data_IF_151901698623
#
_entry.id   IF_151901698623
#
_cell.length_a   1.000
_cell.length_b   1.000
_cell.length_c   1.000
_cell.angle_alpha   90.00
_cell.angle_beta   90.00
_cell.angle_gamma   90.00
#
_symmetry.space_group_name_H-M   'P 1'
#
loop_
_entity.id
_entity.type
_entity.pdbx_description
1 polymer ?
#
# COMPACT_ATOMS: atom_id res chain seq x y z
N UNK A 1 25.41 -59.94 2.10
CA UNK A 1 24.79 -59.88 1.00
C UNK A 1 23.27 -58.84 0.48
N UNK A 2 23.15 -57.90 -0.40
CA UNK A 2 21.81 -57.03 -0.61
C UNK A 2 21.70 -56.16 -0.65
N UNK A 3 22.61 -55.10 -1.52
CA UNK A 3 23.04 -53.85 -1.50
C UNK A 3 21.76 -53.68 -3.19
N UNK A 4 21.32 -53.27 -3.02
CA UNK A 4 20.51 -52.38 -4.16
C UNK A 4 20.41 -51.18 -4.21
N UNK A 5 21.38 -50.98 -5.23
CA UNK A 5 21.67 -50.01 -5.99
C UNK A 5 20.60 -49.55 -7.05
N UNK A 6 20.50 -48.30 -6.06
CA UNK A 6 18.96 -47.05 -6.95
C UNK A 6 20.08 -46.80 -8.32
N UNK A 7 19.71 -47.65 -9.53
CA UNK A 7 20.33 -46.70 -11.11
C UNK A 7 18.68 -45.79 -11.22
N UNK A 8 19.50 -44.52 -11.20
CA UNK A 8 18.41 -43.91 -12.10
C UNK A 8 18.24 -44.08 -13.85
N UNK A 9 16.76 -44.55 -14.21
CA UNK A 9 16.37 -45.11 -15.89
C UNK A 9 16.44 -44.02 -16.25
N UNK A 10 17.65 -44.19 -17.53
CA UNK A 10 18.14 -43.01 -19.22
C UNK A 10 16.66 -43.03 -19.74
N UNK A 11 15.56 -42.24 -19.18
CA UNK A 11 14.15 -42.12 -20.09
C UNK A 11 13.76 -40.91 -19.39
N UNK A 12 14.61 -39.59 -19.93
CA UNK A 12 13.92 -38.14 -19.83
C UNK A 12 15.33 -37.40 -19.93
N UNK A 13 15.18 -37.26 -21.05
CA UNK A 13 16.78 -36.35 -20.95
C UNK A 13 15.79 -34.71 -21.37
N UNK A 14 16.27 -34.40 -20.17
CA UNK A 14 16.04 -33.12 -19.89
C UNK A 14 16.74 -31.92 -20.95
N UNK A 15 16.14 -31.53 -22.16
CA UNK A 15 17.10 -30.97 -23.02
C UNK A 15 17.50 -29.33 -22.33
N UNK A 16 18.66 -29.35 -21.66
CA UNK A 16 18.99 -28.19 -21.58
C UNK A 16 19.16 -27.64 -22.62
N UNK A 17 18.78 -26.13 -23.10
CA UNK A 17 19.25 -25.48 -24.52
C UNK A 17 20.08 -24.64 -23.51
N UNK A 18 21.46 -24.76 -23.81
CA UNK A 18 22.89 -23.62 -23.56
C UNK A 18 22.54 -23.05 -24.91
N UNK A 19 22.28 -21.58 -24.84
CA UNK A 19 21.63 -20.81 -25.85
C UNK A 19 23.23 -20.29 -25.80
N UNK A 20 24.41 -21.18 -26.49
CA UNK A 20 25.58 -20.58 -26.94
C UNK A 20 25.51 -19.67 -28.30
N UNK A 21 25.36 -18.65 -27.78
CA UNK A 21 24.81 -17.57 -28.34
C UNK A 21 26.49 -17.15 -28.46
N UNK A 22 27.37 -16.88 -29.26
CA UNK A 22 28.72 -16.18 -29.38
C UNK A 22 28.45 -14.72 -29.09
N UNK A 23 28.47 -14.47 -27.47
CA UNK A 23 28.71 -12.83 -27.44
C UNK A 23 29.87 -11.80 -27.69
N UNK A 24 29.56 -11.99 -29.16
CA UNK A 24 30.47 -11.42 -29.81
C UNK A 24 30.50 -9.73 -29.90
N UNK A 25 30.94 -8.79 -28.72
CA UNK A 25 30.51 -7.72 -28.52
C UNK A 25 31.29 -7.05 -29.45
N UNK A 26 31.24 -5.77 -30.36
CA UNK A 26 32.28 -5.26 -30.89
C UNK A 26 33.28 -4.41 -30.63
N UNK A 27 34.24 -4.70 -31.07
CA UNK A 27 35.82 -3.96 -30.17
C UNK A 27 35.55 -2.52 -29.80
N UNK A 28 34.75 -1.61 -30.58
CA UNK A 28 34.59 -0.70 -30.46
C UNK A 28 33.49 -0.31 -29.11
N UNK A 29 32.90 -1.18 -28.37
CA UNK A 29 32.12 -1.56 -27.28
C UNK A 29 32.82 -1.97 -26.22
N UNK A 30 33.53 -3.08 -26.34
CA UNK A 30 34.84 -3.21 -25.14
C UNK A 30 36.38 -2.00 -25.33
N UNK A 31 36.55 -1.71 -25.95
CA UNK A 31 37.13 -0.31 -26.30
C UNK A 31 36.36 1.20 -25.51
N UNK A 32 35.35 1.29 -25.67
CA UNK A 32 34.29 2.50 -24.92
C UNK A 32 34.16 2.03 -23.23
N UNK A 33 34.03 0.44 -23.09
CA UNK A 33 33.90 0.09 -21.60
C UNK A 33 35.27 -0.16 -21.18
N UNK A 34 36.37 0.22 -21.36
CA UNK A 34 37.56 -0.18 -20.80
C UNK A 34 38.49 1.79 -20.90
N UNK A 35 37.37 2.33 -21.80
CA UNK A 35 38.10 3.75 -21.88
C UNK A 35 37.48 4.28 -21.06
N UNK A 36 35.90 4.23 -20.58
CA UNK A 36 34.57 4.75 -19.73
C UNK A 36 35.59 5.56 -18.38
N UNK A 37 35.56 6.04 -18.30
CA UNK A 37 36.41 6.61 -16.78
C UNK A 37 34.87 6.24 -15.87
N UNK A 38 34.12 6.57 -16.70
CA UNK A 38 32.39 6.31 -16.23
C UNK A 38 32.34 5.16 -15.10
N UNK A 39 32.19 4.99 -14.16
CA UNK A 39 31.47 4.25 -13.08
C UNK A 39 30.26 4.04 -13.28
N UNK A 40 29.33 2.67 -12.68
CA UNK A 40 28.16 3.19 -12.62
C UNK A 40 27.58 3.85 -11.12
N UNK A 41 28.80 3.99 -10.59
CA UNK A 41 28.34 5.49 -9.36
C UNK A 41 28.05 6.89 -10.35
N UNK A 42 29.37 7.35 -11.11
CA UNK A 42 29.02 8.34 -11.99
C UNK A 42 27.91 8.66 -12.70
N UNK A 43 27.26 7.17 -14.06
CA UNK A 43 26.08 7.06 -14.36
C UNK A 43 25.21 7.35 -13.73
N UNK A 44 24.67 7.19 -12.22
CA UNK A 44 23.82 7.05 -11.43
C UNK A 44 23.65 8.43 -10.78
N UNK A 45 24.95 9.25 -10.68
CA UNK A 45 24.94 10.79 -9.97
C UNK A 45 24.38 11.71 -11.43
N UNK A 46 24.87 11.59 -12.60
CA UNK A 46 24.49 12.20 -13.63
C UNK A 46 22.91 12.01 -14.02
N UNK A 47 22.49 10.82 -13.41
CA UNK A 47 20.83 11.02 -14.16
C UNK A 47 20.83 11.24 -13.13
N UNK A 48 20.94 11.41 -11.80
CA UNK A 48 19.68 12.16 -10.56
C UNK A 48 20.11 13.77 -11.15
N UNK A 49 21.15 14.34 -10.95
CA UNK A 49 21.61 15.93 -11.40
C UNK A 49 20.56 16.10 -12.46
N UNK A 50 20.25 15.46 -13.62
CA UNK A 50 19.40 15.63 -14.88
C UNK A 50 17.91 15.68 -14.50
N UNK A 51 17.68 14.76 -13.69
CA UNK A 51 16.32 14.76 -12.73
C UNK A 51 15.58 15.98 -12.45
N UNK A 52 17.02 16.23 -11.28
CA UNK A 52 17.06 17.39 -9.86
C UNK A 52 16.77 18.83 -10.96
N UNK A 53 17.54 18.89 -12.21
CA UNK A 53 17.55 19.84 -13.25
C UNK A 53 15.71 20.36 -13.99
N UNK A 54 15.45 18.93 -14.48
CA UNK A 54 14.22 18.72 -14.99
C UNK A 54 13.09 19.07 -13.92
N UNK A 55 13.26 18.81 -12.54
CA UNK A 55 11.81 19.23 -11.57
C UNK A 55 12.48 20.41 -10.93
N UNK A 56 13.59 20.90 -10.98
CA UNK A 56 13.44 22.74 -10.68
C UNK A 56 12.80 23.53 -11.39
N UNK A 57 13.15 23.03 -12.84
CA UNK A 57 12.34 23.55 -14.21
C UNK A 57 11.05 23.57 -14.39
N UNK A 58 10.96 22.64 -13.62
CA UNK A 58 8.90 21.89 -13.62
C UNK A 58 8.40 23.32 -12.77
N UNK A 59 8.88 23.18 -11.45
CA UNK A 59 8.79 24.15 -10.00
C UNK A 59 8.95 25.14 -10.64
N UNK A 60 9.87 25.86 -10.71
CA UNK A 60 9.62 26.95 -11.41
C UNK A 60 8.69 27.40 -12.51
N UNK A 61 8.27 26.74 -13.50
CA UNK A 61 7.17 26.69 -14.42
C UNK A 61 5.79 26.93 -14.00
N UNK A 62 5.59 26.39 -12.91
CA UNK A 62 4.31 25.70 -12.35
C UNK A 62 4.20 27.72 -11.03
N UNK A 63 4.98 27.70 -10.13
CA UNK A 63 5.23 28.85 -9.58
C UNK A 63 5.05 30.06 -10.59
N UNK A 64 5.76 29.68 -11.49
CA UNK A 64 5.42 31.34 -12.64
C UNK A 64 3.79 31.54 -13.05
N UNK A 65 3.09 29.88 -12.86
CA UNK A 65 2.16 29.97 -13.31
C UNK A 65 0.99 30.82 -12.26
N UNK A 66 1.21 30.23 -11.00
CA UNK A 66 0.34 30.14 -10.10
C UNK A 66 0.29 32.00 -9.23
N UNK A 67 1.42 32.33 -9.91
CA UNK A 67 1.94 33.74 -9.60
C UNK A 67 1.24 34.72 -10.29
N UNK A 68 0.93 34.06 -11.83
CA UNK A 68 0.03 34.99 -12.66
C UNK A 68 -1.80 34.57 -12.13
N UNK A 69 -1.82 33.29 -12.09
CA UNK A 69 -3.41 33.17 -11.56
C UNK A 69 -3.70 33.70 -10.12
N UNK A 70 -2.83 34.06 -9.37
CA UNK A 70 -2.78 34.74 -8.39
C UNK A 70 -3.27 36.34 -8.17
N UNK A 71 -2.11 36.50 -9.91
CA UNK A 71 -2.25 38.27 -10.13
C UNK A 71 -3.86 38.29 -10.68
N UNK A 72 -4.25 37.73 -11.22
CA UNK A 72 -5.47 37.51 -12.36
C UNK A 72 -7.28 37.18 -10.99
N UNK A 73 -6.58 36.60 -10.04
CA UNK A 73 -7.98 36.48 -9.34
C UNK A 73 -7.44 37.76 -8.07
N UNK A 74 -6.25 38.49 -7.81
CA UNK A 74 -6.35 39.46 -6.87
C UNK A 74 -7.22 40.38 -7.34
N UNK A 75 -7.03 40.58 -8.92
CA UNK A 75 -7.33 41.80 -9.96
C UNK A 75 -9.14 41.65 -10.18
N UNK A 76 -9.51 40.77 -10.07
CA UNK A 76 -11.15 40.28 -10.14
C UNK A 76 -11.43 40.36 -9.02
N UNK A 77 -10.85 39.59 -7.83
CA UNK A 77 -11.46 40.25 -6.42
C UNK A 77 -11.29 42.27 -6.32
N UNK A 78 -10.41 42.83 -6.85
CA UNK A 78 -10.25 44.38 -6.56
C UNK A 78 -11.17 44.73 -7.84
N UNK A 79 -11.90 43.91 -8.41
CA UNK A 79 -12.42 44.78 -9.72
C UNK A 79 -14.55 44.50 -8.96
N UNK A 80 -14.57 43.30 -8.41
CA UNK A 80 -15.70 43.19 -7.69
C UNK A 80 -16.17 43.63 -6.84
N UNK A 81 -15.34 44.23 -6.12
CA UNK A 81 -15.16 45.09 -4.53
C UNK A 81 -15.45 46.49 -4.97
N UNK A 82 -15.49 46.94 -6.14
CA UNK A 82 -15.93 48.00 -6.17
C UNK A 82 -17.70 48.53 -7.25
N UNK A 83 -18.18 47.47 -7.61
CA UNK A 83 -19.67 47.01 -8.02
C UNK A 83 -20.56 46.78 -6.78
N UNK A 84 -20.69 47.14 -5.78
CA UNK A 84 -21.85 47.01 -4.68
C UNK A 84 -21.79 48.07 -3.63
N UNK A 85 -22.83 48.93 -3.71
CA UNK A 85 -22.71 49.68 -2.26
C UNK A 85 -23.31 48.90 -1.19
N UNK A 86 -22.89 49.05 -0.27
CA UNK A 86 -23.10 48.37 1.07
C UNK A 86 -24.70 47.57 1.77
N UNK A 87 -23.66 46.08 2.76
CA UNK A 87 -24.70 45.60 3.36
C UNK A 87 -23.06 45.47 4.37
N UNK A 88 -23.09 46.19 5.56
CA UNK A 88 -22.86 45.96 6.48
C UNK A 88 -22.67 44.31 7.11
N UNK A 89 -21.82 43.76 8.18
CA UNK A 89 -20.95 42.42 8.55
C UNK A 89 -20.57 41.91 7.58
N UNK A 90 -19.67 42.02 6.51
CA UNK A 90 -18.48 41.97 6.52
C UNK A 90 -16.80 41.61 7.48
N UNK A 91 -16.44 40.40 7.85
CA UNK A 91 -15.55 40.49 8.69
C UNK A 91 -14.25 40.95 8.24
N UNK A 92 -13.76 42.05 9.33
CA UNK A 92 -12.50 43.00 8.68
C UNK A 92 -11.27 42.47 8.43
N UNK A 93 -10.40 42.68 7.47
CA UNK A 93 -9.82 41.91 6.43
C UNK A 93 -8.22 41.67 8.08
N UNK A 94 -8.38 42.21 9.16
CA UNK A 94 -8.02 41.18 10.56
C UNK A 94 -7.81 39.91 10.71
N UNK A 95 -9.24 39.59 10.80
CA UNK A 95 -9.82 38.54 11.27
C UNK A 95 -9.65 37.40 9.96
N UNK A 96 -9.59 37.48 8.70
CA UNK A 96 -8.64 36.67 7.55
C UNK A 96 -6.84 35.95 7.71
N UNK A 97 -6.49 37.22 8.43
CA UNK A 97 -5.12 37.16 8.67
C UNK A 97 -4.64 36.77 10.04
N UNK A 98 -5.34 36.53 10.69
CA UNK A 98 -5.41 35.79 12.14
C UNK A 98 -5.54 33.95 12.34
N UNK A 99 -6.45 33.99 11.29
CA UNK A 99 -6.88 32.66 11.14
C UNK A 99 -8.21 32.22 12.24
N UNK A 100 -9.06 33.64 12.87
CA UNK A 100 -9.59 33.14 13.80
C UNK A 100 -10.88 33.00 12.34
N UNK A 101 -10.96 33.21 11.41
CA UNK A 101 -12.42 33.24 10.74
C UNK A 101 -12.16 31.26 10.52
N UNK A 102 -10.84 30.75 9.89
CA UNK A 102 -10.80 29.33 9.76
C UNK A 102 -10.63 28.17 10.99
N UNK A 103 -10.66 28.88 12.13
CA UNK A 103 -10.48 28.30 13.68
C UNK A 103 -12.29 28.46 13.73
N UNK A 104 -13.29 28.99 12.99
CA UNK A 104 -14.42 29.04 13.41
C UNK A 104 -14.92 28.49 12.56
N UNK A 105 -14.84 28.03 11.47
CA UNK A 105 -15.18 27.39 10.12
C UNK A 105 -14.41 25.68 10.81
N UNK A 106 -13.50 25.11 11.45
CA UNK A 106 -13.17 23.96 12.11
C UNK A 106 -13.91 23.82 13.39
N UNK A 107 -14.33 25.00 14.35
CA UNK A 107 -14.95 24.37 15.09
C UNK A 107 -16.64 23.97 14.86
N UNK A 108 -17.04 24.42 13.46
CA UNK A 108 -18.20 24.57 13.26
C UNK A 108 -18.07 23.07 12.58
N UNK A 109 -16.86 22.45 11.99
CA UNK A 109 -16.76 21.56 11.58
C UNK A 109 -16.53 20.30 12.34
N UNK A 110 -15.80 20.86 13.40
CA UNK A 110 -16.05 19.14 14.86
C UNK A 110 -16.74 19.60 15.45
N UNK A 111 -17.81 20.67 15.02
CA UNK A 111 -19.02 20.79 16.28
C UNK A 111 -19.52 19.12 16.03
N UNK A 112 -19.95 18.75 17.33
CA UNK A 112 -20.64 17.60 17.87
C UNK A 112 -21.34 16.95 17.01
N UNK A 113 -22.70 17.74 16.37
CA UNK A 113 -23.61 17.08 15.04
C UNK A 113 -22.35 16.68 14.27
N UNK A 114 -21.39 17.51 13.42
CA UNK A 114 -20.74 16.96 12.33
C UNK A 114 -20.23 15.79 12.74
N UNK A 115 -19.39 15.41 13.92
CA UNK A 115 -18.87 14.46 14.52
C UNK A 115 -19.43 12.94 14.28
N UNK A 116 -21.11 13.23 14.85
CA UNK A 116 -21.76 12.49 15.04
C UNK A 116 -22.46 11.96 13.84
N UNK A 117 -22.31 12.46 12.54
CA UNK A 117 -22.80 12.25 11.35
C UNK A 117 -21.71 11.83 10.52
N UNK A 118 -20.38 12.04 10.96
CA UNK A 118 -18.97 11.43 10.17
C UNK A 118 -18.91 9.80 11.16
N UNK A 119 -19.67 9.96 12.18
CA UNK A 119 -19.38 8.51 13.30
C UNK A 119 -20.21 7.42 12.58
N UNK A 120 -21.75 8.47 12.37
CA UNK A 120 -22.63 7.46 11.52
C UNK A 120 -22.33 6.80 10.33
N UNK A 121 -22.09 7.61 9.49
CA UNK A 121 -21.63 7.32 8.38
C UNK A 121 -19.94 6.56 8.56
N UNK A 122 -19.24 6.19 9.00
CA UNK A 122 -18.50 5.93 8.83
C UNK A 122 -18.55 4.25 9.72
N UNK A 123 -19.57 4.02 10.70
CA UNK A 123 -20.63 2.91 11.16
C UNK A 123 -20.93 2.19 9.98
N UNK A 124 -21.95 2.80 9.07
CA UNK A 124 -22.45 2.20 7.98
C UNK A 124 -21.69 2.15 6.74
N UNK A 125 -20.01 2.80 6.84
CA UNK A 125 -19.22 2.11 5.83
C UNK A 125 -18.79 0.94 6.24
N UNK A 126 -18.73 0.87 7.74
CA UNK A 126 -18.05 -0.57 8.22
C UNK A 126 -18.95 -1.77 8.62
N UNK A 127 -20.24 -1.27 8.41
CA UNK A 127 -20.87 -2.33 8.32
C UNK A 127 -21.44 -2.57 6.62
N UNK A 128 -21.10 -2.13 5.76
CA UNK A 128 -20.95 -2.12 3.96
C UNK A 128 -19.94 -3.21 3.86
N UNK A 129 -19.04 -2.90 4.40
CA UNK A 129 -17.60 -3.99 4.21
C UNK A 129 -17.82 -5.47 4.94
N UNK A 130 -17.74 -6.36 3.75
CA UNK A 130 -18.11 -7.40 3.88
C UNK A 130 -17.37 -7.34 5.27
N UNK A 131 -17.91 -7.88 6.29
CA UNK A 131 -17.40 -8.73 7.91
C UNK A 131 -16.62 -9.68 7.46
N UNK A 132 -15.22 -9.93 8.34
CA UNK A 132 -14.72 -11.07 8.05
C UNK A 132 -15.68 -12.25 8.73
N UNK A 133 -15.97 -13.61 7.17
CA UNK A 133 -16.53 -14.42 7.77
C UNK A 133 -16.46 -14.66 9.04
N UNK A 134 -17.46 -14.78 10.21
CA UNK A 134 -17.20 -15.95 11.67
C UNK A 134 -17.02 -16.86 10.92
N UNK A 135 -15.58 -17.45 11.80
CA UNK A 135 -15.30 -18.72 11.66
C UNK A 135 -16.82 -19.27 11.88
N UNK A 136 -16.44 -20.92 11.45
CA UNK A 136 -17.52 -21.49 11.78
C UNK A 136 -17.44 -22.33 13.09
N UNK A 137 -18.48 -21.76 13.77
CA UNK A 137 -18.98 -22.33 15.67
C UNK A 137 -18.24 -23.55 16.07
N UNK A 138 -18.29 -24.62 15.26
CA UNK A 138 -17.82 -25.79 15.26
C UNK A 138 -15.94 -25.94 15.33
N UNK A 139 -15.39 -24.96 14.32
CA UNK A 139 -13.91 -24.76 14.92
C UNK A 139 -13.64 -23.86 15.73
N UNK A 140 -14.04 -23.29 16.67
CA UNK A 140 -14.15 -22.08 17.34
C UNK A 140 -13.98 -22.93 18.85
N UNK A 141 -15.23 -24.18 19.08
CA UNK A 141 -15.34 -24.82 19.74
C UNK A 141 -13.85 -25.52 19.87
N UNK A 142 -13.45 -26.17 19.03
CA UNK A 142 -12.51 -27.07 19.39
C UNK A 142 -11.51 -26.43 19.57
N UNK A 143 -11.04 -25.18 18.83
CA UNK A 143 -9.78 -23.98 18.91
C UNK A 143 -9.69 -23.86 20.27
N UNK A 144 -10.87 -23.92 21.00
CA UNK A 144 -10.71 -23.53 22.59
C UNK A 144 -10.59 -24.85 23.35
N UNK A 145 -10.86 -26.00 23.04
CA UNK A 145 -10.74 -27.37 24.04
C UNK A 145 -9.35 -27.49 23.76
N UNK A 146 -8.26 -27.16 22.46
CA UNK A 146 -7.24 -27.23 22.47
C UNK A 146 -6.32 -26.42 23.62
N UNK A 147 -6.60 -24.97 23.04
CA UNK A 147 -5.92 -24.36 23.82
C UNK A 147 -6.35 -24.43 25.21
N UNK A 148 -7.43 -24.97 25.96
CA UNK A 148 -7.44 -25.40 27.36
C UNK A 148 -6.59 -25.84 27.68
N UNK A 149 -6.67 -27.14 26.63
CA UNK A 149 -5.78 -28.39 27.42
C UNK A 149 -4.23 -28.31 27.56
N UNK A 150 -3.83 -27.25 26.16
CA UNK A 150 -2.37 -27.12 26.42
C UNK A 150 -2.83 -25.95 27.32
N UNK A 151 -3.28 -25.28 27.62
CA UNK A 151 -2.61 -24.38 29.27
C UNK A 151 -2.96 -25.03 29.97
N UNK A 152 -3.57 -25.89 30.01
CA UNK A 152 -3.53 -27.33 31.51
C UNK A 152 -2.70 -27.80 31.69
N UNK A 153 -1.48 -28.07 30.47
CA UNK A 153 -0.47 -28.73 30.43
C UNK A 153 0.50 -28.02 29.63
N UNK A 154 1.21 -26.92 30.00
CA UNK A 154 1.83 -26.19 29.56
C UNK A 154 3.33 -26.45 28.74
N UNK A 155 3.55 -27.14 30.30
CA UNK A 155 4.97 -28.44 29.93
C UNK A 155 4.73 -29.47 29.46
N UNK A 156 3.66 -30.34 28.80
CA UNK A 156 3.38 -31.68 28.34
C UNK A 156 2.18 -31.31 27.06
N UNK A 157 2.57 -30.94 25.89
CA UNK A 157 2.17 -30.76 24.67
C UNK A 157 1.26 -31.89 23.93
N UNK A 158 2.37 -32.89 24.46
CA UNK A 158 1.96 -34.41 24.32
C UNK A 158 0.59 -35.15 24.65
N UNK A 159 -0.12 -34.28 25.57
CA UNK A 159 -0.83 -35.09 26.32
C UNK A 159 -2.35 -34.41 25.55
N UNK A 160 -2.08 -33.26 24.78
CA UNK A 160 -2.64 -32.68 24.15
C UNK A 160 -3.74 -33.25 22.65
N UNK A 161 -3.06 -34.57 22.32
CA UNK A 161 -2.95 -35.14 20.80
C UNK A 161 -4.46 -35.53 19.89
N UNK A 162 -5.25 -35.52 20.88
CA UNK A 162 -6.88 -35.68 21.08
C UNK A 162 -7.41 -34.62 20.52
N UNK A 163 -7.69 -33.83 21.18
CA UNK A 163 -8.06 -32.70 20.89
C UNK A 163 -6.94 -31.61 19.61
N UNK A 164 -5.80 -31.67 19.52
CA UNK A 164 -4.74 -31.15 18.10
C UNK A 164 -5.83 -31.96 16.87
N UNK A 165 -5.94 -33.50 17.01
CA UNK A 165 -6.57 -33.90 15.81
C UNK A 165 -7.80 -33.94 15.96
N UNK A 166 -8.49 -33.28 16.88
CA UNK A 166 -10.07 -32.91 16.43
C UNK A 166 -9.68 -31.65 15.87
N UNK A 167 -9.03 -31.07 16.29
CA UNK A 167 -9.08 -29.54 15.62
C UNK A 167 -8.37 -29.79 14.25
N UNK A 168 -7.53 -29.96 13.64
CA UNK A 168 -7.29 -30.81 12.17
C UNK A 168 -8.23 -31.00 11.43
N UNK A 169 -9.00 -32.22 11.98
CA UNK A 169 -10.23 -32.65 10.95
C UNK A 169 -11.28 -31.30 10.58
N UNK A 170 -11.73 -30.63 11.59
CA UNK A 170 -12.41 -29.30 11.38
C UNK A 170 -11.68 -28.43 10.76
N UNK A 171 -10.74 -28.11 10.84
CA UNK A 171 -10.15 -27.08 9.80
C UNK A 171 -9.99 -27.89 8.48
N UNK A 172 -9.47 -29.06 8.13
CA UNK A 172 -9.36 -29.47 7.15
C UNK A 172 -10.57 -29.80 6.24
N UNK A 173 -12.40 -30.24 7.13
CA UNK A 173 -13.41 -29.25 6.79
C UNK A 173 -13.70 -28.37 5.80
N UNK A 174 -13.09 -27.16 6.55
CA UNK A 174 -13.20 -26.01 5.97
C UNK A 174 -12.36 -25.59 4.79
N UNK A 175 -11.25 -26.59 5.08
CA UNK A 175 -10.19 -26.47 4.26
C UNK A 175 -10.94 -27.06 2.83
N UNK A 176 -11.54 -27.88 2.65
CA UNK A 176 -11.80 -28.73 2.08
C UNK A 176 -13.17 -28.16 0.73
N UNK A 177 -13.47 -27.32 1.91
CA UNK A 177 -15.21 -26.46 1.45
C UNK A 177 -14.62 -24.75 0.81
N UNK A 178 -13.57 -24.55 1.10
CA UNK A 178 -12.57 -23.45 0.61
C UNK A 178 -12.18 -23.73 -0.95
N UNK A 179 -11.47 -25.09 -0.94
CA UNK A 179 -10.83 -25.35 -2.05
C UNK A 179 -11.58 -25.68 -2.98
N UNK A 180 -12.87 -26.01 -2.46
CA UNK A 180 -14.14 -25.91 -3.55
C UNK A 180 -14.39 -24.80 -4.00
N UNK A 181 -15.13 -23.97 -3.61
CA UNK A 181 -15.41 -22.88 -3.65
C UNK A 181 -14.47 -22.16 -4.44
N UNK A 182 -13.40 -22.09 -4.67
CA UNK A 182 -12.05 -21.55 -5.18
C UNK A 182 -11.59 -21.63 -6.32
N UNK A 183 -11.94 -23.06 -6.46
CA UNK A 183 -11.13 -23.70 -7.65
C UNK A 183 -12.42 -23.82 -8.73
N UNK A 184 -13.36 -23.90 -8.49
CA UNK A 184 -14.54 -24.09 -9.08
C UNK A 184 -15.43 -23.12 -9.81
#
# INVERSE_FOLDING_TARGET
MGAGNSKPSPELSQHVFSANTPTRFSGEITTSLQDSPQSDSTRSADLELKIQSRVTSELERLAAEEADKLKEISDKVSQDSESSPSSEESPTLLDRVTGEAAEKQRKADLSHTSVSKEIAELKAKLEKRKKLESLDPAVEKVKAELVQCLRENDRRPLDCWQAREAFKREVGRLEREFVERTVR
#
